data_IF_580851038136
#
_entry.id   IF_580851038136
#
_cell.length_a   1.000
_cell.length_b   1.000
_cell.length_c   1.000
_cell.angle_alpha   90.00
_cell.angle_beta   90.00
_cell.angle_gamma   90.00
#
_symmetry.space_group_name_H-M   'P 1'
#
loop_
_entity.id
_entity.type
_entity.pdbx_description
1 polymer ?
#
# COMPACT_ATOMS: atom_id res chain seq x y z
N UNK A 1 -10.60 15.15 -9.34
CA UNK A 1 -11.32 15.26 -8.16
C UNK A 1 -10.23 14.91 -7.50
N UNK A 2 -9.64 15.86 -6.62
CA UNK A 2 -8.45 15.75 -5.89
C UNK A 2 -9.15 16.92 -4.09
N UNK A 3 -9.91 16.47 -3.61
CA UNK A 3 -10.58 16.62 -2.68
C UNK A 3 -9.61 16.60 -1.50
N UNK A 4 -9.01 15.87 -1.38
CA UNK A 4 -7.98 15.21 -0.54
C UNK A 4 -6.67 16.09 -0.37
N UNK A 5 -6.25 16.46 -1.17
CA UNK A 5 -5.09 16.96 -2.01
C UNK A 5 -5.59 18.26 -1.55
N UNK A 6 -6.27 18.75 -2.04
CA UNK A 6 -6.77 20.23 -1.57
C UNK A 6 -7.34 20.52 -0.09
N UNK A 7 -7.81 20.16 0.34
CA UNK A 7 -8.09 19.98 1.94
C UNK A 7 -6.85 20.12 2.99
N UNK A 8 -5.51 18.76 2.06
CA UNK A 8 -4.56 18.66 2.59
C UNK A 8 -3.50 19.95 2.08
N UNK A 9 -3.32 20.83 1.21
CA UNK A 9 -2.93 22.40 0.29
C UNK A 9 -3.43 23.08 1.23
N UNK A 10 -4.75 23.67 1.86
CA UNK A 10 -5.85 24.55 2.17
C UNK A 10 -6.18 24.88 3.40
N UNK A 11 -5.57 23.74 4.10
CA UNK A 11 -6.27 23.50 5.85
C UNK A 11 -5.62 23.07 6.71
N UNK A 12 -5.01 21.67 6.46
CA UNK A 12 -3.84 21.20 6.66
C UNK A 12 -2.34 21.34 7.12
N UNK A 13 -1.88 22.00 5.47
CA UNK A 13 -0.38 22.83 5.48
C UNK A 13 -0.70 23.83 6.69
N UNK A 14 -1.36 24.99 6.69
CA UNK A 14 -1.38 25.82 7.76
C UNK A 14 -1.79 25.70 8.96
N UNK A 15 -2.40 24.86 9.49
CA UNK A 15 -2.67 24.24 10.70
C UNK A 15 -1.79 23.63 11.13
N UNK A 16 -0.51 22.86 10.65
CA UNK A 16 0.30 21.96 10.95
C UNK A 16 1.67 22.83 10.99
N UNK A 17 1.68 23.92 10.25
CA UNK A 17 3.10 25.40 10.46
C UNK A 17 2.80 25.58 11.66
N UNK A 18 1.11 26.01 11.90
CA UNK A 18 1.11 26.92 13.17
C UNK A 18 1.20 25.88 14.41
N UNK A 19 0.67 25.07 14.41
CA UNK A 19 0.63 23.79 15.44
C UNK A 19 2.66 23.68 15.94
N UNK A 20 3.26 23.20 14.70
CA UNK A 20 4.54 22.82 14.97
C UNK A 20 5.58 23.74 14.65
N UNK A 21 4.98 25.09 14.75
CA UNK A 21 5.81 26.08 13.77
C UNK A 21 7.35 25.95 13.41
N UNK A 22 6.35 25.30 12.16
CA UNK A 22 8.01 25.18 11.47
C UNK A 22 7.96 26.36 10.52
N UNK A 23 9.56 26.88 9.72
CA UNK A 23 9.78 27.97 9.32
C UNK A 23 9.75 27.94 7.74
N UNK A 24 9.42 26.78 7.30
CA UNK A 24 9.55 26.59 5.90
C UNK A 24 8.62 25.35 5.64
N UNK A 25 7.70 25.94 4.49
CA UNK A 25 6.83 25.58 3.53
C UNK A 25 7.04 23.83 3.16
N UNK A 26 8.40 23.74 2.93
CA UNK A 26 8.91 22.23 2.59
C UNK A 26 8.91 21.50 3.94
N UNK A 27 8.97 22.00 4.87
CA UNK A 27 9.21 20.62 6.15
C UNK A 27 7.52 20.30 6.62
N UNK A 28 6.95 20.53 6.15
CA UNK A 28 5.65 19.96 6.23
C UNK A 28 5.33 18.60 6.10
N UNK A 29 4.71 17.51 6.59
CA UNK A 29 4.63 16.07 6.69
C UNK A 29 3.85 15.83 5.39
N UNK A 30 4.12 15.36 4.56
CA UNK A 30 3.34 14.53 3.35
C UNK A 30 3.49 13.23 2.95
N UNK A 31 2.52 12.85 2.70
CA UNK A 31 1.90 11.33 2.08
C UNK A 31 2.73 11.26 1.09
N UNK A 32 3.82 10.07 1.04
CA UNK A 32 4.54 9.90 0.21
C UNK A 32 4.02 8.67 -0.92
N UNK A 33 3.83 7.74 0.03
CA UNK A 33 2.88 6.38 -0.43
C UNK A 33 2.31 5.39 0.10
N UNK A 34 1.07 5.02 -0.43
CA UNK A 34 0.05 4.13 0.61
C UNK A 34 -0.09 2.90 -0.19
N UNK A 35 0.45 1.85 0.56
CA UNK A 35 1.22 0.46 0.43
C UNK A 35 -0.14 -0.74 0.49
N UNK A 36 -0.76 -0.59 -0.02
CA UNK A 36 -2.19 -1.94 0.13
C UNK A 36 -1.74 -3.18 0.00
N UNK A 37 -1.66 -4.47 0.89
CA UNK A 37 -0.77 -5.68 1.43
C UNK A 37 -1.95 -6.54 1.76
N UNK A 38 -1.98 -7.79 0.79
CA UNK A 38 -3.39 -8.83 1.26
C UNK A 38 -2.32 -9.69 1.23
N UNK A 39 -2.24 -10.45 2.66
CA UNK A 39 -1.46 -12.11 2.72
C UNK A 39 -2.18 -13.11 2.43
N UNK A 40 -1.99 -14.10 1.27
CA UNK A 40 -3.04 -15.09 1.16
C UNK A 40 -2.42 -16.05 1.87
N UNK A 41 -2.76 -16.85 2.88
CA UNK A 41 -2.13 -17.49 3.98
C UNK A 41 -2.34 -18.74 2.85
N UNK A 42 -3.12 -19.12 2.09
CA UNK A 42 -3.21 -20.36 1.63
C UNK A 42 -2.75 -20.14 -0.28
N UNK A 43 -1.30 -20.63 0.45
CA UNK A 43 -0.33 -20.38 -0.82
C UNK A 43 -0.75 -21.84 -1.87
N UNK A 44 -0.97 -22.68 -1.46
CA UNK A 44 -1.40 -24.44 -2.22
C UNK A 44 -2.63 -24.03 -3.32
N UNK A 45 -3.47 -22.90 -3.43
CA UNK A 45 -4.61 -23.07 -4.48
C UNK A 45 -3.86 -21.70 -4.99
N UNK A 46 -3.86 -22.03 -6.43
CA UNK A 46 -3.55 -20.67 -7.04
C UNK A 46 -4.48 -20.15 -7.17
N UNK A 47 -5.58 -20.11 -7.61
CA UNK A 47 -6.99 -19.32 -7.58
C UNK A 47 -7.51 -18.63 -7.40
N UNK A 48 -6.93 -18.89 -5.68
CA UNK A 48 -7.47 -18.35 -4.55
C UNK A 48 -6.45 -16.67 -4.60
N UNK A 49 -5.06 -17.05 -4.98
CA UNK A 49 -4.23 -15.77 -5.18
C UNK A 49 -4.96 -14.96 -6.56
N UNK A 50 -5.32 -15.69 -7.59
CA UNK A 50 -5.76 -14.70 -8.91
C UNK A 50 -7.00 -14.27 -8.43
N UNK A 51 -7.90 -14.94 -7.43
CA UNK A 51 -9.33 -14.11 -7.23
C UNK A 51 -9.08 -12.64 -6.54
N UNK A 52 -7.86 -12.60 -5.25
CA UNK A 52 -7.29 -12.26 -4.53
C UNK A 52 -6.80 -10.80 -5.72
N UNK A 53 -5.65 -11.03 -6.77
CA UNK A 53 -4.97 -9.84 -7.04
C UNK A 53 -6.29 -9.25 -8.40
N UNK A 54 -7.52 -9.72 -8.28
CA UNK A 54 -9.03 -9.42 -9.53
C UNK A 54 -9.11 -8.17 -8.48
N UNK A 55 -9.51 -8.71 -7.02
CA UNK A 55 -10.74 -7.52 -5.95
C UNK A 55 -9.31 -6.66 -5.78
N UNK A 56 -8.14 -7.04 -5.48
CA UNK A 56 -6.76 -5.99 -5.38
C UNK A 56 -6.62 -4.52 -6.23
N UNK A 57 -7.00 -5.35 -7.90
CA UNK A 57 -7.17 -4.33 -8.53
C UNK A 57 -8.42 -3.30 -8.99
N UNK A 58 -9.69 -4.21 -8.34
CA UNK A 58 -10.99 -3.73 -8.87
C UNK A 58 -10.69 -2.61 -7.58
N UNK A 59 -10.17 -1.97 -6.70
CA UNK A 59 -10.26 -1.85 -5.23
C UNK A 59 -9.23 -0.56 -5.61
N UNK A 60 -8.40 -1.20 -6.24
CA UNK A 60 -7.28 0.33 -6.17
C UNK A 60 -7.04 0.75 -7.17
N UNK A 61 -7.09 -0.12 -8.68
CA UNK A 61 -7.70 0.41 -9.76
C UNK A 61 -6.30 0.47 -11.02
N UNK A 62 -5.18 -0.48 -10.49
CA UNK A 62 -4.00 -0.97 -10.48
C UNK A 62 -3.64 -2.38 -9.99
N UNK A 63 -2.87 -2.59 -11.34
CA UNK A 63 -2.74 -4.31 -11.28
C UNK A 63 -1.55 -4.76 -10.42
N UNK A 64 -2.03 -5.86 -9.13
CA UNK A 64 -0.89 -5.78 -7.87
C UNK A 64 -0.02 -6.70 -8.35
N UNK A 65 1.28 -6.68 -7.34
CA UNK A 65 2.77 -7.28 -7.96
C UNK A 65 2.23 -8.58 -6.49
N UNK A 66 2.39 -9.44 -7.44
CA UNK A 66 2.86 -11.12 -6.59
C UNK A 66 3.67 -11.03 -5.63
N UNK A 67 3.84 -10.90 -3.91
CA UNK A 67 5.01 -10.83 -3.63
C UNK A 67 5.08 -12.95 -3.00
N UNK A 68 6.26 -13.26 -3.44
CA UNK A 68 6.85 -14.53 -3.12
C UNK A 68 7.88 -14.60 -1.73
N UNK A 69 7.89 -15.67 -1.34
CA UNK A 69 8.26 -15.80 0.09
C UNK A 69 9.89 -15.70 -0.20
N UNK A 70 10.24 -14.86 0.80
CA UNK A 70 11.71 -14.84 1.15
C UNK A 70 13.02 -16.25 1.57
N UNK A 71 12.36 -16.59 2.75
CA UNK A 71 13.02 -17.51 2.81
C UNK A 71 11.77 -18.80 3.38
N UNK A 72 12.13 -20.16 3.56
CA UNK A 72 11.25 -21.31 4.12
C UNK A 72 10.96 -21.38 5.02
N UNK A 73 9.37 -21.74 5.57
CA UNK A 73 9.16 -21.50 7.11
C UNK A 73 8.22 -22.71 7.34
N UNK A 74 8.74 -23.84 8.10
CA UNK A 74 8.12 -25.27 8.08
C UNK A 74 7.11 -25.08 8.89
N UNK A 75 6.73 -24.15 9.87
CA UNK A 75 5.45 -24.46 10.48
C UNK A 75 4.16 -23.75 9.86
N UNK A 76 4.45 -23.01 8.92
CA UNK A 76 3.96 -22.34 6.99
C UNK A 76 3.75 -23.14 5.77
N UNK A 77 4.42 -24.38 6.10
CA UNK A 77 4.70 -25.03 4.76
C UNK A 77 4.99 -24.30 3.84
N UNK A 78 5.78 -23.32 3.72
CA UNK A 78 6.05 -21.93 2.74
C UNK A 78 7.65 -22.51 2.42
N UNK A 79 7.64 -22.28 0.88
CA UNK A 79 9.21 -22.65 0.79
C UNK A 79 9.41 -21.07 -0.11
N UNK A 80 11.00 -20.66 0.21
CA UNK A 80 11.36 -19.61 -0.53
C UNK A 80 11.03 -20.06 -2.44
N UNK A 81 10.24 -18.72 -2.41
CA UNK A 81 10.17 -18.80 -3.56
C UNK A 81 8.38 -18.96 -4.24
N UNK A 82 7.45 -19.13 -2.90
CA UNK A 82 6.29 -19.82 -3.07
C UNK A 82 5.23 -18.19 -3.66
N UNK A 83 4.79 -17.81 -4.06
CA UNK A 83 3.52 -16.79 -4.21
C UNK A 83 2.75 -16.88 -2.85
N UNK A 84 2.67 -15.76 -1.84
CA UNK A 84 1.81 -15.93 -0.37
C UNK A 84 1.54 -14.73 -0.85
N UNK A 85 1.17 -13.74 -1.74
CA UNK A 85 0.04 -12.41 -1.45
C UNK A 85 0.20 -12.06 -2.75
N UNK A 86 -0.36 -10.64 -2.78
CA UNK A 86 -0.08 -9.75 -3.69
C UNK A 86 0.02 -8.03 -2.77
N UNK A 87 0.34 -7.17 -3.46
CA UNK A 87 0.38 -5.87 -2.75
C UNK A 87 0.76 -4.59 -4.24
N UNK A 88 -0.38 -3.82 -3.66
CA UNK A 88 -0.26 -2.80 -4.70
C UNK A 88 0.20 -1.71 -3.86
N UNK A 89 0.99 -0.38 -4.87
CA UNK A 89 1.41 0.77 -4.38
C UNK A 89 1.27 1.77 -4.81
N UNK A 90 0.26 2.63 -4.25
CA UNK A 90 -0.50 3.85 -4.52
C UNK A 90 0.24 5.26 -4.20
N UNK A 91 0.87 6.09 -5.46
CA UNK A 91 1.39 6.87 -5.53
C UNK A 91 1.27 8.37 -6.03
N UNK A 92 0.43 9.55 -5.10
CA UNK A 92 0.49 10.80 -6.18
C UNK A 92 -0.94 10.97 -5.86
N UNK A 93 -1.92 9.87 -6.37
CA UNK A 93 -3.13 10.27 -6.14
C UNK A 93 -3.93 8.81 -5.75
#
# INVERSE_FOLDING_TARGET
MKMLLEKYKKEIVPQLMRELGYKNVMQVPRIEKVVINMGVGKHDDPKVLEGAMKNLAQIAGQWPVVTRAKRSISDFKIRKGDPIGCKVTLRKE
#
